data_IF_252267158940
#
_entry.id   IF_252267158940
#
_cell.length_a   1.000
_cell.length_b   1.000
_cell.length_c   1.000
_cell.angle_alpha   90.00
_cell.angle_beta   90.00
_cell.angle_gamma   90.00
#
_symmetry.space_group_name_H-M   'P 1'
#
loop_
_entity.id
_entity.type
_entity.pdbx_description
1 polymer ?
#
# COMPACT_ATOMS: atom_id res chain seq x y z
N UNK A 1 6.77 14.77 66.32
CA UNK A 1 6.96 14.94 65.03
C UNK A 1 6.80 14.02 64.40
N UNK A 2 6.04 13.93 63.78
CA UNK A 2 5.15 13.21 62.41
C UNK A 2 5.90 13.16 60.95
N UNK A 3 6.41 11.87 61.09
CA UNK A 3 7.00 12.13 59.51
C UNK A 3 6.10 10.79 59.09
N UNK A 4 5.33 11.17 57.94
CA UNK A 4 3.96 10.46 57.42
C UNK A 4 4.86 9.90 56.08
N UNK A 5 5.05 8.43 56.21
CA UNK A 5 5.23 7.29 55.39
C UNK A 5 4.11 7.19 54.57
N UNK A 6 4.11 7.70 53.11
CA UNK A 6 2.82 7.07 52.34
C UNK A 6 3.67 6.49 51.70
N UNK A 7 3.19 5.34 51.47
CA UNK A 7 2.92 3.78 50.95
C UNK A 7 1.96 4.38 49.54
N UNK A 8 2.37 4.89 48.73
CA UNK A 8 1.73 5.12 47.38
C UNK A 8 1.61 3.41 46.50
N UNK A 9 1.05 2.87 46.76
CA UNK A 9 0.36 1.79 45.62
C UNK A 9 -0.01 1.87 44.59
N UNK A 10 0.83 2.07 43.53
CA UNK A 10 0.86 2.59 41.89
C UNK A 10 0.93 1.31 41.25
N UNK A 11 -0.37 0.37 41.62
CA UNK A 11 -0.15 -0.98 40.38
C UNK A 11 0.04 -0.83 39.21
N UNK A 12 0.78 -0.96 38.12
CA UNK A 12 0.79 -1.39 36.71
C UNK A 12 -0.59 -1.89 36.38
N UNK A 13 -1.03 0.09 35.53
CA UNK A 13 -2.58 -0.46 34.83
C UNK A 13 -1.68 0.07 33.32
N UNK A 14 -0.59 -0.49 33.09
CA UNK A 14 -0.02 -0.47 31.52
C UNK A 14 -1.16 -1.23 30.41
N UNK A 15 -2.35 -0.60 30.17
CA UNK A 15 -2.90 -1.07 29.21
C UNK A 15 -2.20 -1.78 28.05
N UNK A 16 -1.76 -2.58 27.81
CA UNK A 16 -1.14 -3.65 26.62
C UNK A 16 -2.39 -2.59 25.51
N UNK A 17 -2.36 -1.93 25.28
CA UNK A 17 -2.63 -1.41 23.65
C UNK A 17 -2.22 -2.97 22.83
N UNK A 18 -3.38 -3.23 22.77
CA UNK A 18 -3.31 -4.64 21.32
C UNK A 18 -3.12 -3.79 20.32
N UNK A 19 -2.32 -3.08 19.74
CA UNK A 19 -1.62 -3.39 18.57
C UNK A 19 -2.49 -3.61 17.69
N UNK A 20 -3.55 -3.31 16.81
CA UNK A 20 -4.32 -4.22 16.35
C UNK A 20 -3.59 -3.82 14.92
N UNK A 21 -2.60 -4.63 14.10
CA UNK A 21 -1.64 -5.28 13.17
C UNK A 21 -2.99 -4.47 11.88
N UNK A 22 -2.72 -3.74 10.84
CA UNK A 22 -3.79 -3.46 9.98
C UNK A 22 -2.57 -3.35 8.65
N UNK A 23 -2.60 -3.70 7.69
CA UNK A 23 -1.98 -3.58 6.81
C UNK A 23 -2.53 -2.65 5.69
N UNK A 24 -2.08 -1.61 5.03
CA UNK A 24 -2.09 -0.33 4.43
C UNK A 24 -1.57 -0.95 3.11
N UNK A 25 -2.43 -1.15 2.21
CA UNK A 25 -2.68 -1.18 1.09
C UNK A 25 -3.02 -0.04 -0.10
N UNK A 26 -1.90 0.38 -1.10
CA UNK A 26 -1.75 1.32 -1.90
C UNK A 26 -2.53 0.63 -3.73
N UNK A 27 -3.72 0.83 -3.75
CA UNK A 27 -3.93 0.68 -5.11
C UNK A 27 -3.68 2.16 -6.15
N UNK A 28 -2.28 1.96 -6.52
CA UNK A 28 -1.61 2.61 -8.38
C UNK A 28 -2.66 2.31 -9.67
N UNK A 29 -3.65 2.88 -9.75
CA UNK A 29 -4.09 2.38 -11.25
C UNK A 29 -4.54 3.63 -12.19
N UNK A 30 -4.83 3.23 -13.31
CA UNK A 30 -5.69 3.66 -14.60
C UNK A 30 -6.84 4.32 -14.19
N UNK A 31 -7.30 4.81 -13.72
CA UNK A 31 -8.89 5.11 -12.89
C UNK A 31 -9.69 6.73 -13.83
N UNK A 32 -8.88 7.40 -14.48
CA UNK A 32 -9.61 8.42 -15.37
C UNK A 32 -9.51 8.56 -16.84
N UNK A 33 -10.04 8.90 -17.55
CA UNK A 33 -8.92 8.66 -18.96
C UNK A 33 -9.62 7.93 -20.01
N UNK A 34 -9.53 8.13 -20.87
CA UNK A 34 -10.22 7.33 -21.94
C UNK A 34 -9.70 5.02 -22.09
N UNK A 35 -8.76 4.89 -20.75
CA UNK A 35 -8.42 3.74 -20.48
C UNK A 35 -8.98 3.17 -19.03
N UNK A 36 -9.97 3.94 -18.54
CA UNK A 36 -10.15 3.91 -16.98
C UNK A 36 -11.20 2.75 -16.74
N UNK A 37 -11.51 2.18 -17.99
CA UNK A 37 -12.28 0.50 -18.02
C UNK A 37 -11.51 -0.23 -17.36
N UNK A 38 -10.57 -0.57 -17.56
CA UNK A 38 -9.29 -1.63 -17.42
C UNK A 38 -9.10 -1.30 -16.04
N UNK A 39 -8.76 0.07 -15.20
CA UNK A 39 -8.07 0.48 -14.19
C UNK A 39 -9.35 0.07 -12.75
N UNK A 40 -10.49 0.29 -13.07
CA UNK A 40 -12.08 0.29 -12.56
C UNK A 40 -12.58 -0.96 -12.07
N UNK A 41 -12.06 -1.48 -13.35
CA UNK A 41 -12.40 -3.31 -13.51
C UNK A 41 -11.29 -3.97 -12.16
N UNK A 42 -10.07 -3.85 -12.08
CA UNK A 42 -9.38 -4.32 -11.52
C UNK A 42 -9.73 -4.03 -9.80
N UNK A 43 -9.69 -2.52 -9.91
CA UNK A 43 -9.89 -1.93 -8.06
C UNK A 43 -11.40 -2.87 -7.99
N UNK A 44 -12.63 -2.81 -8.57
CA UNK A 44 -13.53 -3.68 -8.42
C UNK A 44 -13.59 -4.64 -7.74
N UNK A 45 -12.50 -5.82 -9.01
CA UNK A 45 -12.11 -6.98 -8.42
C UNK A 45 -11.06 -7.14 -6.87
N UNK A 46 -10.43 -6.03 -6.77
CA UNK A 46 -9.87 -6.16 -5.37
C UNK A 46 -10.79 -6.03 -4.65
N UNK A 47 -11.45 -5.20 -4.50
CA UNK A 47 -12.21 -4.62 -3.57
C UNK A 47 -13.44 -5.70 -3.01
N UNK A 48 -13.84 -6.39 -4.20
CA UNK A 48 -14.82 -7.49 -4.30
C UNK A 48 -14.14 -8.82 -3.01
N UNK A 49 -12.18 -9.17 -3.58
CA UNK A 49 -11.90 -10.01 -2.65
C UNK A 49 -11.85 -9.50 -1.34
N UNK A 50 -11.67 -7.91 -1.03
CA UNK A 50 -11.48 -7.37 0.73
C UNK A 50 -12.50 -8.01 0.80
N UNK A 51 -13.82 -7.84 0.40
CA UNK A 51 -15.19 -8.00 0.82
C UNK A 51 -15.35 -9.34 0.89
N UNK A 52 -15.20 -10.50 0.40
CA UNK A 52 -14.83 -12.24 0.57
C UNK A 52 -14.56 -12.07 1.27
N UNK A 53 -13.01 -11.68 2.09
CA UNK A 53 -12.30 -11.71 2.97
C UNK A 53 -12.75 -11.06 4.45
N UNK A 54 -13.57 -10.37 4.28
CA UNK A 54 -14.21 -9.95 5.28
C UNK A 54 -13.65 -8.50 5.93
N UNK A 55 -12.92 -7.64 4.53
CA UNK A 55 -12.05 -6.53 4.82
C UNK A 55 -10.49 -6.76 5.41
N UNK A 56 -10.29 -8.33 5.08
CA UNK A 56 -8.47 -8.46 5.77
C UNK A 56 -8.24 -9.20 4.26
N UNK A 57 -6.70 -9.08 4.73
CA UNK A 57 -5.69 -9.58 4.32
C UNK A 57 -5.01 -10.61 5.06
N UNK A 58 -4.60 -12.13 4.71
CA UNK A 58 -3.97 -12.81 5.83
C UNK A 58 -4.82 -13.21 7.03
N UNK A 59 -5.89 -12.40 7.42
CA UNK A 59 -6.83 -12.82 8.94
C UNK A 59 -5.69 -11.46 9.35
N UNK A 60 -5.36 -10.09 8.80
CA UNK A 60 -5.10 -8.97 9.61
C UNK A 60 -6.13 -7.48 8.46
N UNK A 61 -6.61 -6.73 9.42
CA UNK A 61 -7.71 -6.06 8.93
C UNK A 61 -6.43 -5.01 7.60
N UNK A 62 -7.32 -4.90 6.61
CA UNK A 62 -6.51 -4.27 5.43
C UNK A 62 -6.88 -2.50 5.35
N UNK A 63 -6.53 -1.91 5.27
CA UNK A 63 -6.88 -0.21 4.64
C UNK A 63 -6.28 -0.39 3.26
N UNK A 64 -7.70 -0.26 2.28
CA UNK A 64 -7.27 0.60 0.92
C UNK A 64 -6.99 2.00 0.67
N UNK A 65 -5.61 2.47 0.29
CA UNK A 65 -5.62 3.31 -0.15
C UNK A 65 -5.31 3.83 -1.99
N UNK A 66 -6.32 4.61 -2.65
CA UNK A 66 -5.93 4.87 -3.92
C UNK A 66 -6.09 5.95 -4.66
N UNK A 67 -5.32 5.46 -5.95
CA UNK A 67 -4.52 6.67 -6.68
C UNK A 67 -4.92 6.53 -8.04
N UNK A 68 -4.68 7.42 -8.75
CA UNK A 68 -5.38 7.12 -10.17
C UNK A 68 -4.26 8.12 -10.94
N UNK A 69 -3.55 7.20 -11.89
CA UNK A 69 -2.06 7.35 -12.19
C UNK A 69 -2.83 7.73 -13.87
N UNK A 70 -3.98 8.15 -14.11
CA UNK A 70 -4.26 9.17 -15.40
C UNK A 70 -3.79 8.35 -16.59
N UNK A 71 -3.57 7.47 -16.73
CA UNK A 71 -2.19 6.56 -17.84
C UNK A 71 -1.08 7.56 -17.88
N UNK A 72 -0.28 8.49 -17.38
CA UNK A 72 0.45 9.46 -17.46
C UNK A 72 1.90 9.07 -15.89
N UNK A 73 3.09 9.16 -17.12
CA UNK A 73 4.19 8.64 -15.88
C UNK A 73 4.48 9.19 -14.80
N UNK A 74 4.05 10.66 -15.24
CA UNK A 74 4.67 12.15 -14.14
C UNK A 74 3.28 11.78 -13.06
N UNK A 75 1.70 11.69 -13.47
CA UNK A 75 0.89 11.28 -12.05
C UNK A 75 1.12 10.36 -11.52
N UNK A 76 1.74 9.16 -12.19
CA UNK A 76 2.10 7.98 -11.66
C UNK A 76 3.11 7.69 -10.65
N UNK A 77 4.44 9.00 -10.96
CA UNK A 77 5.06 9.06 -9.95
C UNK A 77 4.67 10.70 -8.71
N UNK A 78 3.93 10.94 -8.80
CA UNK A 78 3.18 11.80 -7.99
C UNK A 78 2.36 10.73 -6.97
N UNK A 79 1.70 9.54 -7.36
CA UNK A 79 0.58 8.74 -6.75
C UNK A 79 1.54 7.81 -6.13
N UNK A 80 2.47 7.23 -6.58
CA UNK A 80 3.43 6.36 -5.92
C UNK A 80 4.37 7.65 -4.93
N UNK A 81 4.67 8.28 -5.18
CA UNK A 81 5.26 9.37 -3.94
C UNK A 81 4.43 9.37 -2.92
N UNK A 82 2.63 9.87 -2.86
CA UNK A 82 2.04 9.63 -1.86
C UNK A 82 1.65 8.86 -1.00
N UNK A 83 1.74 7.59 -1.62
CA UNK A 83 1.56 6.08 -1.25
C UNK A 83 2.88 5.85 -0.18
N UNK A 84 3.68 5.71 -0.54
CA UNK A 84 5.51 5.81 -0.14
C UNK A 84 5.44 6.62 0.97
N UNK A 85 5.49 8.03 1.05
CA UNK A 85 5.72 8.63 2.10
C UNK A 85 4.62 9.09 2.88
N UNK A 86 3.47 9.65 1.83
CA UNK A 86 2.23 10.44 2.96
C UNK A 86 1.56 9.50 3.71
N UNK A 87 1.17 7.95 3.24
CA UNK A 87 -0.07 6.86 3.55
C UNK A 87 1.28 6.35 4.02
N UNK A 88 2.00 5.95 3.94
CA UNK A 88 2.97 5.25 4.57
C UNK A 88 2.73 3.82 4.15
N UNK A 89 2.26 3.34 2.51
CA UNK A 89 1.52 1.85 2.78
C UNK A 89 2.56 0.78 2.55
N UNK A 90 2.21 -0.17 2.92
CA UNK A 90 2.89 -1.65 3.24
C UNK A 90 3.32 -2.17 2.16
N UNK A 91 2.09 -2.12 0.48
CA UNK A 91 2.12 -2.34 -0.03
C UNK A 91 1.53 -1.79 -1.40
N UNK A 92 1.97 -1.82 -2.72
CA UNK A 92 1.64 -0.96 -4.02
C UNK A 92 1.36 -2.26 -4.44
N UNK A 93 -0.09 -1.97 -5.32
CA UNK A 93 -0.42 -2.97 -6.23
C UNK A 93 -1.29 -2.30 -6.95
N UNK A 94 -1.84 -2.63 -8.40
CA UNK A 94 -2.55 -2.30 -9.33
C UNK A 94 -1.70 -2.15 -10.73
N UNK A 95 -0.83 -1.12 -11.02
CA UNK A 95 0.02 -0.94 -11.84
C UNK A 95 -0.41 -1.34 -13.17
N UNK A 96 -1.57 -0.98 -14.22
CA UNK A 96 -2.43 -1.30 -15.19
C UNK A 96 -1.37 -1.22 -16.59
N UNK A 97 -0.93 -0.09 -16.79
CA UNK A 97 -0.19 0.06 -18.10
C UNK A 97 1.62 -0.21 -17.69
N UNK A 98 1.94 -0.77 -18.75
CA UNK A 98 3.74 -1.04 -19.10
C UNK A 98 4.24 0.18 -18.93
N UNK A 99 3.63 1.00 -19.29
CA UNK A 99 4.76 2.26 -19.64
C UNK A 99 4.84 3.18 -18.16
N UNK A 100 3.52 3.12 -17.45
CA UNK A 100 3.54 3.58 -15.94
C UNK A 100 4.50 2.78 -15.20
N UNK A 101 4.44 1.40 -15.36
CA UNK A 101 5.28 0.62 -14.42
C UNK A 101 6.55 1.10 -14.59
N UNK A 102 7.05 0.82 -15.88
CA UNK A 102 8.54 1.46 -15.93
C UNK A 102 8.93 2.79 -16.21
N UNK A 103 8.47 3.68 -16.09
CA UNK A 103 8.32 5.15 -15.11
C UNK A 103 8.99 5.34 -13.63
N UNK A 104 8.00 3.98 -13.24
CA UNK A 104 8.04 4.23 -11.38
C UNK A 104 9.63 2.98 -11.25
N UNK A 105 10.38 2.57 -11.91
CA UNK A 105 11.54 1.63 -11.75
C UNK A 105 12.24 2.20 -11.30
N UNK A 106 12.87 3.67 -11.04
CA UNK A 106 13.27 4.14 -10.10
C UNK A 106 13.11 4.66 -8.63
N UNK A 107 11.69 4.81 -8.36
CA UNK A 107 10.71 4.46 -7.26
C UNK A 107 10.77 3.22 -6.50
N UNK A 108 10.66 2.58 -7.33
CA UNK A 108 10.72 0.88 -6.97
C UNK A 108 12.10 0.81 -6.42
N UNK A 109 12.60 1.08 -7.11
CA UNK A 109 14.08 0.71 -6.19
C UNK A 109 14.95 0.99 -5.23
N UNK A 110 14.17 2.50 -5.02
CA UNK A 110 14.74 3.11 -3.95
C UNK A 110 13.93 2.58 -2.37
N UNK A 111 12.88 2.09 -2.81
CA UNK A 111 12.42 1.29 -1.34
C UNK A 111 12.27 -0.28 -1.18
N UNK A 112 11.91 -0.74 0.01
CA UNK A 112 11.76 -1.51 0.43
C UNK A 112 10.08 -2.42 0.33
N UNK A 113 9.37 -1.52 0.08
CA UNK A 113 8.07 -1.58 -0.37
C UNK A 113 7.61 -2.64 -1.60
N UNK A 114 7.09 -3.40 -1.15
CA UNK A 114 6.62 -4.44 -2.62
C UNK A 114 5.48 -3.55 -3.71
N UNK A 115 5.68 -4.05 -5.13
CA UNK A 115 4.56 -3.68 -5.86
C UNK A 115 4.25 -4.43 -6.31
N UNK A 116 3.38 -4.83 -6.59
CA UNK A 116 2.77 -6.13 -7.41
C UNK A 116 1.66 -5.16 -8.78
N UNK A 117 2.51 -5.82 -9.89
CA UNK A 117 1.66 -5.50 -11.25
C UNK A 117 0.71 -6.46 -11.41
N UNK A 118 -0.40 -5.90 -11.94
CA UNK A 118 -1.98 -7.06 -12.03
C UNK A 118 -2.35 -7.12 -13.69
N UNK A 119 -1.57 -6.22 -14.26
CA UNK A 119 -1.66 -6.47 -15.70
C UNK A 119 -0.35 -6.07 -16.68
N UNK A 120 0.49 -4.71 -16.10
CA UNK A 120 1.85 -5.04 -16.22
C UNK A 120 2.87 -5.70 -16.58
N UNK A 121 3.51 -6.27 -17.37
CA UNK A 121 4.67 -7.55 -17.79
C UNK A 121 5.63 -7.28 -18.63
N UNK A 122 6.26 -6.13 -18.25
CA UNK A 122 7.47 -5.73 -19.54
C UNK A 122 8.35 -6.70 -19.11
N UNK A 123 8.88 -7.36 -20.43
CA UNK A 123 10.15 -7.97 -20.49
C UNK A 123 11.14 -7.85 -19.71
N UNK A 124 11.36 -6.53 -19.57
CA UNK A 124 13.11 -6.43 -18.73
C UNK A 124 12.51 -6.14 -17.22
N UNK A 125 11.80 -6.13 -17.02
CA UNK A 125 11.53 -6.13 -15.54
C UNK A 125 11.60 -7.45 -14.68
N UNK A 126 11.43 -8.77 -15.81
CA UNK A 126 11.82 -10.30 -15.66
C UNK A 126 13.20 -10.59 -15.93
N UNK A 127 14.03 -9.36 -16.89
CA UNK A 127 15.60 -9.49 -16.83
C UNK A 127 16.22 -8.80 -16.39
N UNK A 128 17.13 -8.07 -16.88
CA UNK A 128 17.54 -7.05 -16.70
C UNK A 128 17.68 -5.77 -15.73
N UNK A 129 16.87 -5.67 -15.25
CA UNK A 129 15.89 -5.01 -14.74
C UNK A 129 14.80 -5.34 -13.65
N UNK A 130 15.06 -6.57 -13.38
CA UNK A 130 14.60 -7.65 -12.00
C UNK A 130 14.72 -6.39 -10.63
N UNK A 131 13.72 -6.45 -10.08
CA UNK A 131 14.13 -6.11 -8.42
C UNK A 131 13.19 -6.96 -7.50
N UNK A 132 13.89 -7.45 -6.30
CA UNK A 132 13.27 -8.10 -5.43
C UNK A 132 11.96 -7.58 -4.62
N UNK A 133 11.35 -6.17 -5.32
CA UNK A 133 10.35 -5.94 -4.68
C UNK A 133 9.63 -5.44 -5.59
N UNK A 134 9.20 -6.29 -7.01
CA UNK A 134 8.13 -5.79 -7.86
C UNK A 134 8.26 -7.62 -8.85
#
# INVERSE_FOLDING_TARGET
MFKKAVLCTAILGAGLGVAHAEVKVGFLGTLSGPSAANGRDQLDGFRLALEQLGGKLGGVDAQLVVEDDQMKPDAALTGATRLLEREKVDVVVGLTFTHVLMALQAKIAATDVPFIGTISGPSPTAGAQCKPNL
#
